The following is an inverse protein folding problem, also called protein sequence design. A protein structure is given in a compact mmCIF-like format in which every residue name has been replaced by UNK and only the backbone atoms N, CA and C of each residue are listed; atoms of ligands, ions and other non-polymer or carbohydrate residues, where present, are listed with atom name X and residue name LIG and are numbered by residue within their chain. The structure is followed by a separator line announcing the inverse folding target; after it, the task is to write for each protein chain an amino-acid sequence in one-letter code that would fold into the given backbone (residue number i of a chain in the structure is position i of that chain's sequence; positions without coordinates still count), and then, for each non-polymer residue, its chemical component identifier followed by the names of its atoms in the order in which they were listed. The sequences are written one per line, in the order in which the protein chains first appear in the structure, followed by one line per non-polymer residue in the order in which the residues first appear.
data_IF_674091085273
#
_entry.id   IF_674091085273
#
_cell.length_a   1.000
_cell.length_b   1.000
_cell.length_c   1.000
_cell.angle_alpha   90.00
_cell.angle_beta   90.00
_cell.angle_gamma   90.00
#
_symmetry.space_group_name_H-M   'P 1'
#
loop_
_entity.id
_entity.type
_entity.pdbx_description
1 polymer ?
#
# COMPACT_ATOMS: atom_id res chain seq x y z
N UNK A 1 -38.96 4.21 -45.16
CA UNK A 1 -38.20 5.46 -44.17
C UNK A 1 -38.16 4.52 -42.75
N UNK A 2 -36.49 3.90 -42.30
CA UNK A 2 -36.61 3.58 -40.90
C UNK A 2 -35.15 4.72 -40.45
N UNK A 3 -35.33 5.11 -39.60
CA UNK A 3 -33.99 5.20 -38.62
C UNK A 3 -34.30 4.76 -37.42
N UNK A 4 -33.15 3.57 -37.15
CA UNK A 4 -32.37 3.83 -36.33
C UNK A 4 -32.56 3.91 -34.95
N UNK A 5 -33.09 2.97 -34.07
CA UNK A 5 -32.65 3.37 -32.17
C UNK A 5 -32.01 2.61 -31.92
N UNK A 6 -30.55 3.55 -32.10
CA UNK A 6 -29.42 2.94 -31.44
C UNK A 6 -29.05 3.44 -29.86
N UNK A 7 -30.20 2.19 -29.23
CA UNK A 7 -29.66 1.60 -28.34
C UNK A 7 -28.37 1.84 -27.48
N UNK A 8 -27.87 3.07 -27.09
CA UNK A 8 -26.47 2.49 -26.67
C UNK A 8 -27.26 1.99 -24.93
N UNK A 9 -26.97 0.08 -25.38
CA UNK A 9 -27.07 -0.87 -24.64
C UNK A 9 -26.10 -0.56 -23.57
N UNK A 10 -26.12 -0.08 -21.79
CA UNK A 10 -25.04 0.23 -21.18
C UNK A 10 -24.31 -1.33 -20.68
N UNK A 11 -23.08 -1.30 -20.73
CA UNK A 11 -22.06 -2.79 -21.03
C UNK A 11 -22.64 -3.33 -20.01
N UNK A 12 -23.20 -4.49 -19.70
CA UNK A 12 -23.13 -5.45 -18.68
C UNK A 12 -22.35 -5.62 -17.73
N UNK A 13 -22.55 -6.09 -16.83
CA UNK A 13 -21.56 -6.45 -15.63
C UNK A 13 -21.42 -8.42 -15.84
N UNK A 14 -20.09 -8.63 -15.26
CA UNK A 14 -19.66 -9.92 -15.18
C UNK A 14 -20.30 -11.11 -15.37
N UNK A 15 -20.69 -10.55 -13.90
CA UNK A 15 -22.16 -11.43 -13.45
C UNK A 15 -23.05 -11.76 -14.51
N UNK A 16 -23.40 -11.20 -15.35
CA UNK A 16 -24.49 -11.45 -16.93
C UNK A 16 -23.75 -12.45 -17.54
N UNK A 17 -22.46 -12.57 -17.60
CA UNK A 17 -21.67 -13.34 -18.04
C UNK A 17 -21.90 -15.00 -17.98
N UNK A 18 -22.29 -15.42 -16.56
CA UNK A 18 -21.99 -16.54 -15.95
C UNK A 18 -20.66 -16.91 -15.27
N UNK A 19 -20.29 -18.13 -14.88
CA UNK A 19 -19.47 -18.10 -13.90
C UNK A 19 -17.95 -16.94 -14.54
N UNK A 20 -17.47 -17.08 -12.87
CA UNK A 20 -15.71 -15.80 -13.13
C UNK A 20 -15.03 -16.55 -13.61
N UNK A 21 -14.85 -17.37 -14.54
CA UNK A 21 -13.41 -18.01 -15.17
C UNK A 21 -12.86 -16.77 -16.21
N UNK A 22 -12.10 -17.41 -16.60
CA UNK A 22 -11.12 -16.72 -18.15
C UNK A 22 -12.10 -16.64 -19.45
N UNK A 23 -13.03 -17.07 -19.36
CA UNK A 23 -13.92 -17.41 -20.56
C UNK A 23 -15.39 -16.09 -20.34
N UNK A 24 -15.14 -15.52 -19.05
CA UNK A 24 -15.71 -14.37 -18.90
C UNK A 24 -15.52 -12.95 -20.08
N UNK A 25 -15.84 -12.17 -21.02
CA UNK A 25 -15.57 -11.56 -21.57
C UNK A 25 -14.81 -10.16 -21.03
N UNK A 26 -15.54 -9.95 -20.30
CA UNK A 26 -15.64 -8.08 -18.88
C UNK A 26 -14.04 -9.09 -18.51
N UNK A 27 -13.78 -9.95 -17.41
CA UNK A 27 -12.89 -10.16 -17.06
C UNK A 27 -11.60 -10.34 -17.93
N UNK A 28 -12.05 -11.11 -19.17
CA UNK A 28 -10.57 -11.32 -19.69
C UNK A 28 -10.31 -9.35 -20.87
N UNK A 29 -11.35 -8.59 -21.11
CA UNK A 29 -10.92 -7.47 -21.41
C UNK A 29 -10.20 -6.61 -20.46
N UNK A 30 -10.68 -6.66 -19.03
CA UNK A 30 -10.03 -6.34 -18.08
C UNK A 30 -8.54 -6.63 -17.73
N UNK A 31 -8.24 -8.26 -17.91
CA UNK A 31 -7.03 -8.37 -17.79
C UNK A 31 -6.03 -7.87 -19.12
N UNK A 32 -6.52 -7.78 -19.92
CA UNK A 32 -6.39 -7.62 -21.46
C UNK A 32 -5.80 -6.02 -20.84
N UNK A 33 -6.53 -5.21 -20.61
CA UNK A 33 -6.24 -3.71 -20.54
C UNK A 33 -4.95 -3.28 -19.41
N UNK A 34 -5.47 -4.07 -18.36
CA UNK A 34 -4.23 -4.01 -16.92
C UNK A 34 -2.80 -4.60 -17.44
N UNK A 35 -3.00 -5.84 -18.17
CA UNK A 35 -1.52 -5.90 -18.76
C UNK A 35 -1.16 -5.46 -19.84
N UNK A 36 -1.36 -4.34 -20.63
CA UNK A 36 -1.25 -3.73 -21.62
C UNK A 36 -0.89 -2.13 -20.26
N UNK A 37 -1.22 -2.16 -19.94
CA UNK A 37 -1.37 -0.61 -19.00
C UNK A 37 0.04 -1.32 -18.20
N UNK A 38 0.16 -2.21 -17.17
CA UNK A 38 1.36 -2.67 -16.76
C UNK A 38 2.82 -2.61 -17.70
N UNK A 39 2.90 -3.32 -18.77
CA UNK A 39 3.64 -2.99 -19.75
C UNK A 39 3.68 -1.97 -20.17
N UNK A 40 3.29 -0.64 -20.61
CA UNK A 40 3.29 0.87 -20.78
C UNK A 40 4.12 1.38 -19.62
N UNK A 41 3.58 1.32 -18.55
CA UNK A 41 4.23 1.84 -17.28
C UNK A 41 5.86 1.51 -16.90
N UNK A 42 5.79 -0.25 -17.53
CA UNK A 42 7.17 -0.70 -17.11
C UNK A 42 7.85 0.23 -18.17
N UNK A 43 7.61 0.22 -19.41
CA UNK A 43 8.41 0.54 -20.39
C UNK A 43 8.88 1.96 -20.03
N UNK A 44 7.76 2.93 -19.61
CA UNK A 44 8.60 4.56 -19.42
C UNK A 44 8.89 4.44 -17.54
N UNK A 45 9.29 3.66 -16.87
CA UNK A 45 10.09 3.79 -15.96
C UNK A 45 11.60 3.25 -16.49
N UNK A 46 11.58 2.33 -17.46
CA UNK A 46 13.14 2.34 -17.52
C UNK A 46 13.88 3.33 -19.01
N UNK A 47 12.81 4.35 -19.22
CA UNK A 47 13.22 5.33 -20.28
C UNK A 47 14.33 6.31 -19.43
N UNK A 48 15.49 6.41 -19.98
CA UNK A 48 17.14 7.12 -19.55
C UNK A 48 16.55 8.60 -19.24
N UNK A 49 15.21 9.63 -19.87
CA UNK A 49 15.02 10.71 -19.63
C UNK A 49 13.40 10.68 -19.07
N UNK A 50 12.62 11.32 -17.75
CA UNK A 50 11.49 11.26 -17.54
C UNK A 50 10.42 12.40 -18.24
N UNK A 51 9.81 11.42 -19.39
CA UNK A 51 8.99 11.84 -19.91
C UNK A 51 7.30 12.08 -19.10
N UNK A 52 7.38 13.39 -18.69
CA UNK A 52 6.25 13.63 -17.74
C UNK A 52 4.61 13.88 -18.77
N UNK A 53 4.38 13.78 -19.93
CA UNK A 53 3.64 13.46 -21.39
C UNK A 53 3.30 12.25 -21.24
N UNK A 54 4.16 11.02 -21.42
CA UNK A 54 4.03 9.36 -21.11
C UNK A 54 3.59 9.32 -20.18
N UNK A 55 4.09 9.23 -18.72
CA UNK A 55 3.62 9.61 -17.34
C UNK A 55 2.30 10.03 -17.19
N UNK A 56 1.81 11.31 -17.95
CA UNK A 56 0.39 11.71 -17.29
C UNK A 56 -0.73 10.84 -18.25
N UNK A 57 -0.05 9.97 -19.23
CA UNK A 57 -0.79 9.80 -20.52
C UNK A 57 -1.08 8.23 -19.68
N UNK A 58 -0.53 7.46 -19.06
CA UNK A 58 -0.14 6.20 -18.25
C UNK A 58 -1.35 6.38 -16.89
N UNK A 59 -1.13 7.41 -16.42
CA UNK A 59 -1.76 7.95 -15.08
C UNK A 59 -3.38 7.73 -15.65
N UNK A 60 -3.77 8.55 -16.72
CA UNK A 60 -4.90 9.00 -16.87
C UNK A 60 -5.48 7.92 -17.84
N UNK A 61 -5.31 6.45 -18.35
CA UNK A 61 -4.99 5.42 -19.08
C UNK A 61 -5.48 4.20 -17.72
N UNK A 62 -4.52 4.22 -16.47
CA UNK A 62 -5.50 3.64 -15.51
C UNK A 62 -6.21 3.92 -14.62
N UNK A 63 -6.49 5.44 -14.55
CA UNK A 63 -7.93 5.94 -13.76
C UNK A 63 -9.24 5.48 -14.61
N UNK A 64 -8.72 5.53 -16.22
CA UNK A 64 -9.82 5.36 -16.80
C UNK A 64 -10.54 3.88 -16.68
N UNK A 65 -9.42 2.49 -16.86
CA UNK A 65 -9.63 1.42 -16.65
C UNK A 65 -10.69 1.21 -15.07
N UNK A 66 -10.01 1.72 -14.29
CA UNK A 66 -10.32 1.50 -12.97
C UNK A 66 -12.15 2.43 -12.94
N UNK A 67 -12.54 3.49 -13.53
CA UNK A 67 -13.63 3.79 -13.69
C UNK A 67 -14.86 2.98 -14.60
N UNK A 68 -14.12 2.48 -15.84
CA UNK A 68 -14.81 1.79 -16.56
C UNK A 68 -15.21 0.33 -16.32
N UNK A 69 -14.09 -0.61 -15.12
CA UNK A 69 -14.58 -1.80 -14.44
C UNK A 69 -14.83 -1.63 -13.45
N UNK A 70 -14.87 -0.60 -12.72
CA UNK A 70 -15.75 -0.70 -11.10
C UNK A 70 -17.01 -1.04 -10.65
N UNK A 71 -17.64 -0.84 -11.88
CA UNK A 71 -19.61 -1.07 -11.65
C UNK A 71 -19.76 -2.79 -12.28
N UNK A 72 -18.57 -3.42 -12.93
CA UNK A 72 -18.71 -4.18 -13.89
C UNK A 72 -18.21 -5.34 -13.26
N UNK A 73 -16.89 -5.74 -12.18
CA UNK A 73 -16.10 -6.32 -11.46
C UNK A 73 -16.64 -6.80 -10.45
N UNK A 74 -16.63 -7.97 -9.81
CA UNK A 74 -17.18 -8.07 -8.26
C UNK A 74 -15.89 -7.42 -7.53
N UNK A 75 -16.46 -7.26 -6.76
CA UNK A 75 -15.63 -6.18 -5.40
C UNK A 75 -14.09 -6.55 -5.41
N UNK A 76 -14.24 -7.31 -4.79
CA UNK A 76 -13.10 -8.36 -4.11
C UNK A 76 -12.06 -8.51 -4.91
N UNK A 77 -12.33 -9.07 -6.34
CA UNK A 77 -11.47 -9.29 -7.36
C UNK A 77 -10.91 -7.97 -8.06
N UNK A 78 -11.87 -6.94 -8.21
CA UNK A 78 -11.65 -5.52 -8.11
C UNK A 78 -10.35 -5.03 -7.51
N UNK A 79 -10.35 -4.93 -6.29
CA UNK A 79 -9.72 -4.26 -4.94
C UNK A 79 -8.61 -5.46 -5.44
N UNK A 80 -8.05 -6.75 -5.14
CA UNK A 80 -7.45 -7.55 -5.48
C UNK A 80 -6.45 -6.70 -6.26
N UNK A 81 -7.00 -7.08 -8.01
CA UNK A 81 -5.98 -6.27 -8.86
C UNK A 81 -5.77 -4.99 -8.84
N UNK A 82 -6.37 -3.96 -8.02
CA UNK A 82 -6.33 -3.08 -7.54
C UNK A 82 -4.72 -2.87 -6.97
N UNK A 83 -4.72 -3.60 -5.68
CA UNK A 83 -3.41 -3.63 -5.27
C UNK A 83 -2.45 -4.57 -5.59
N UNK A 84 -2.82 -5.00 -6.73
CA UNK A 84 -2.09 -5.94 -7.13
C UNK A 84 -1.16 -4.78 -8.28
N UNK A 85 -1.48 -3.86 -9.00
CA UNK A 85 -1.20 -2.92 -9.95
C UNK A 85 -0.68 -1.92 -8.67
N UNK A 86 -0.96 -1.46 -7.71
CA UNK A 86 0.03 -0.68 -6.63
C UNK A 86 1.29 -1.10 -6.25
N UNK A 87 1.57 -2.45 -6.01
CA UNK A 87 2.50 -3.17 -5.50
C UNK A 87 3.43 -3.40 -6.85
N UNK A 88 3.16 -3.10 -8.13
CA UNK A 88 3.58 -3.79 -9.25
C UNK A 88 4.25 -1.95 -9.60
N UNK A 89 3.42 -1.03 -9.48
CA UNK A 89 4.09 0.74 -9.88
C UNK A 89 5.11 0.72 -8.58
N UNK A 90 4.97 0.28 -7.44
CA UNK A 90 5.52 0.31 -6.41
C UNK A 90 7.13 -0.40 -6.56
N UNK A 91 7.10 -1.53 -7.25
CA UNK A 91 8.58 -2.26 -7.63
C UNK A 91 9.23 -1.66 -9.03
N UNK A 92 8.46 -0.66 -9.76
CA UNK A 92 9.01 0.03 -10.77
C UNK A 92 9.27 1.25 -10.50
N UNK A 93 9.55 1.79 -9.20
CA UNK A 93 9.81 2.78 -8.34
C UNK A 93 8.61 3.95 -9.01
N UNK A 94 7.52 3.87 -9.46
CA UNK A 94 6.52 4.63 -9.34
C UNK A 94 5.59 4.89 -8.49
N UNK A 95 6.19 5.58 -6.95
CA UNK A 95 5.37 5.32 -5.80
C UNK A 95 4.25 6.52 -5.64
N UNK A 96 4.59 7.32 -6.30
CA UNK A 96 3.18 8.63 -6.65
C UNK A 96 2.42 7.95 -7.25
N UNK A 97 2.37 7.60 -8.37
CA UNK A 97 0.93 7.08 -9.14
C UNK A 97 0.43 5.40 -8.27
N UNK A 98 1.35 4.93 -8.17
CA UNK A 98 0.88 3.54 -6.98
C UNK A 98 0.03 3.90 -5.56
N UNK A 99 1.03 5.00 -5.15
CA UNK A 99 -0.17 6.00 -3.68
C UNK A 99 -1.83 6.00 -4.28
N UNK A 100 -1.48 6.76 -5.41
CA UNK A 100 -2.72 7.39 -5.16
C UNK A 100 -3.69 6.46 -6.38
N UNK A 101 -3.43 6.30 -7.63
CA UNK A 101 -3.84 4.98 -8.06
C UNK A 101 -4.58 3.65 -7.89
N UNK A 102 -3.63 3.32 -6.53
CA UNK A 102 -3.50 2.00 -5.95
C UNK A 102 -4.13 1.91 -4.19
N UNK A 103 -3.53 2.32 -3.57
CA UNK A 103 -3.32 2.16 -1.54
C UNK A 103 -4.45 3.17 -1.34
N UNK A 104 -4.14 4.15 -1.42
CA UNK A 104 -5.16 5.36 -1.37
C UNK A 104 -6.71 4.90 -1.55
N UNK A 105 -6.69 4.82 -2.87
CA UNK A 105 -8.37 4.88 -4.19
C UNK A 105 -8.61 3.63 -3.09
N UNK A 106 -8.05 2.52 -2.65
CA UNK A 106 -8.78 1.15 -2.05
C UNK A 106 -8.80 1.92 -0.39
N UNK A 107 -8.35 2.45 -0.08
CA UNK A 107 -8.49 2.60 1.34
C UNK A 107 -9.58 4.22 1.57
N UNK A 108 -9.79 5.03 0.70
CA UNK A 108 -11.19 5.62 0.22
C UNK A 108 -12.40 5.32 0.79
N UNK A 109 -12.81 3.93 0.55
CA UNK A 109 -13.89 3.26 0.11
C UNK A 109 -14.09 2.85 2.15
N UNK A 110 -13.09 3.70 2.95
CA UNK A 110 -13.75 3.08 4.10
C UNK A 110 -13.34 4.34 4.98
N UNK A 111 -12.46 5.33 4.79
CA UNK A 111 -12.34 6.45 5.59
C UNK A 111 -11.48 7.61 4.28
N UNK A 112 -12.29 9.09 4.49
CA UNK A 112 -12.15 10.18 4.09
C UNK A 112 -10.93 10.29 4.71
N UNK A 113 -10.25 10.50 5.98
CA UNK A 113 -9.47 10.76 6.97
C UNK A 113 -8.08 10.62 6.68
N UNK A 114 -7.01 11.51 6.31
CA UNK A 114 -5.61 11.35 6.05
C UNK A 114 -5.16 10.26 7.27
N UNK A 115 -4.07 9.33 7.10
CA UNK A 115 -3.67 8.84 7.62
C UNK A 115 -2.56 9.38 9.06
N UNK A 116 -2.38 10.37 8.75
CA UNK A 116 -1.43 11.30 9.57
C UNK A 116 -2.74 11.72 10.56
N UNK A 117 -4.03 11.88 10.38
CA UNK A 117 -5.17 12.34 11.16
C UNK A 117 -5.37 11.26 12.35
N UNK A 118 -4.89 10.04 12.32
CA UNK A 118 -5.67 8.88 13.20
C UNK A 118 -4.25 8.86 14.57
N UNK A 119 -5.08 8.81 15.26
CA UNK A 119 -4.39 9.59 16.95
C UNK A 119 -4.47 8.27 17.88
N UNK A 120 -5.28 7.04 17.53
CA UNK A 120 -5.32 6.04 18.80
C UNK A 120 -5.33 4.97 17.95
N UNK A 121 -5.18 3.30 18.61
CA UNK A 121 -6.03 2.38 18.17
C UNK A 121 -7.14 2.48 17.89
N UNK A 122 -8.41 2.61 18.68
CA UNK A 122 -9.75 2.82 18.33
C UNK A 122 -10.31 3.10 17.50
N UNK A 123 -9.78 4.45 17.05
CA UNK A 123 -9.81 5.56 15.75
C UNK A 123 -9.57 4.61 15.18
N UNK A 124 -7.94 3.79 14.42
CA UNK A 124 -7.73 3.52 14.01
C UNK A 124 -8.37 1.73 13.17
N UNK A 125 -9.09 1.31 14.47
CA UNK A 125 -9.66 -0.24 14.25
C UNK A 125 -11.46 0.50 13.68
N UNK A 126 -11.77 1.61 14.26
CA UNK A 126 -13.35 1.87 13.62
C UNK A 126 -13.07 2.56 12.11
N UNK A 127 -12.03 3.08 12.09
CA UNK A 127 -11.97 3.59 10.41
C UNK A 127 -11.73 2.45 9.49
N UNK A 128 -11.49 1.65 9.59
CA UNK A 128 -10.27 0.48 8.50
C UNK A 128 -11.03 -0.42 9.13
N UNK A 129 -11.19 -1.00 10.07
CA UNK A 129 -11.72 -2.61 10.28
C UNK A 129 -13.17 -2.74 11.35
N UNK A 130 -13.95 -1.91 10.95
CA UNK A 130 -15.17 -2.35 11.52
C UNK A 130 -15.66 -3.21 11.70
N UNK A 131 -15.12 -4.48 11.07
CA UNK A 131 -16.11 -6.04 11.43
C UNK A 131 -14.90 -6.67 11.47
N UNK A 132 -13.41 -6.24 12.55
CA UNK A 132 -12.51 -6.79 13.16
C UNK A 132 -11.06 -7.20 11.97
N UNK A 133 -10.40 -8.19 12.38
CA UNK A 133 -9.16 -8.05 11.46
C UNK A 133 -9.91 -9.81 10.74
N UNK A 134 -10.77 -10.75 11.66
CA UNK A 134 -10.43 -12.18 11.31
C UNK A 134 -11.60 -12.25 9.31
N UNK A 135 -11.05 -10.88 8.95
CA UNK A 135 -11.68 -10.99 7.31
C UNK A 135 -11.06 -11.05 5.74
N UNK A 136 -11.92 -11.50 5.24
CA UNK A 136 -10.72 -11.74 3.82
C UNK A 136 -10.32 -10.03 3.31
N UNK A 137 -10.88 -9.25 3.07
CA UNK A 137 -10.97 -7.72 3.38
C UNK A 137 -9.82 -7.30 4.09
N UNK A 138 -9.78 -7.59 5.41
CA UNK A 138 -8.63 -7.41 5.96
C UNK A 138 -7.44 -7.16 5.96
N UNK A 139 -6.62 -8.69 4.91
CA UNK A 139 -5.76 -8.77 4.44
C UNK A 139 -4.96 -7.46 3.65
N UNK A 140 -6.09 -7.54 2.59
CA UNK A 140 -6.33 -6.54 1.99
C UNK A 140 -5.91 -4.65 2.17
N UNK A 141 -6.87 -4.48 3.32
CA UNK A 141 -6.59 -3.29 4.05
C UNK A 141 -5.44 -3.14 4.57
N UNK A 142 -4.44 -4.37 5.47
CA UNK A 142 -3.70 -3.98 5.95
C UNK A 142 -2.26 -4.03 4.93
N UNK A 143 -2.38 -4.72 3.22
CA UNK A 143 -1.56 -4.29 2.22
C UNK A 143 -1.58 -3.03 1.74
N UNK A 144 -2.79 -2.30 1.85
CA UNK A 144 -3.36 -1.08 0.93
C UNK A 144 -2.55 0.20 2.36
N UNK A 145 -2.48 -0.12 3.70
CA UNK A 145 -1.92 0.62 4.70
C UNK A 145 -0.64 1.00 5.08
N UNK A 146 -0.16 -0.17 4.53
CA UNK A 146 1.24 -0.70 4.80
C UNK A 146 2.20 0.03 3.45
N UNK A 147 1.32 -0.24 2.66
CA UNK A 147 1.74 0.61 0.92
C UNK A 147 1.73 1.83 1.01
N UNK A 148 1.00 2.16 1.38
CA UNK A 148 0.80 3.57 1.65
C UNK A 148 2.28 4.35 2.26
N UNK A 149 2.28 3.48 3.71
CA UNK A 149 3.28 4.26 4.21
C UNK A 149 4.64 4.05 3.37
N UNK A 150 5.29 3.12 2.90
CA UNK A 150 5.98 2.55 2.31
C UNK A 150 5.97 4.06 1.07
N UNK A 151 4.97 3.64 0.02
CA UNK A 151 4.89 5.06 -0.88
C UNK A 151 5.25 6.04 -0.31
N UNK A 152 4.70 6.59 0.79
CA UNK A 152 4.68 8.31 1.40
C UNK A 152 6.34 8.38 1.66
N UNK A 153 6.75 7.54 2.26
CA UNK A 153 8.25 6.85 2.95
C UNK A 153 9.20 7.34 1.81
N UNK A 154 9.18 6.43 0.58
CA UNK A 154 10.26 6.63 -0.70
C UNK A 154 9.54 7.93 -1.23
N UNK A 155 8.50 8.87 -1.08
CA UNK A 155 8.17 9.74 -2.17
C UNK A 155 9.35 11.24 -1.12
N UNK A 156 9.11 10.92 -0.03
CA UNK A 156 10.40 11.86 0.75
C UNK A 156 11.60 11.53 1.06
N UNK A 157 11.72 10.02 0.42
CA UNK A 157 12.96 10.15 0.08
C UNK A 157 13.66 10.35 -1.68
N UNK A 158 12.66 10.65 -2.08
CA UNK A 158 12.94 11.20 -3.64
C UNK A 158 13.19 12.88 -3.83
N UNK A 159 12.83 13.48 -2.95
CA UNK A 159 13.00 15.01 -2.87
C UNK A 159 13.71 15.57 -2.24
N UNK A 160 15.33 14.54 -2.20
CA UNK A 160 16.28 15.57 -2.24
C UNK A 160 17.35 15.01 -1.15
N UNK A 161 18.50 15.56 -0.64
CA UNK A 161 19.47 15.07 0.19
C UNK A 161 19.48 15.16 1.48
N UNK A 162 18.03 16.54 2.05
CA UNK A 162 18.03 16.72 3.20
C UNK A 162 16.21 16.83 3.27
N UNK A 163 15.46 15.88 4.27
CA UNK A 163 14.41 16.22 4.29
C UNK A 163 14.16 17.90 4.94
N UNK A 164 12.73 18.74 4.26
CA UNK A 164 12.82 19.75 4.60
C UNK A 164 11.52 19.36 6.14
N UNK A 165 11.46 20.49 7.10
CA UNK A 165 10.98 20.54 8.36
C UNK A 165 9.75 20.11 8.08
N UNK A 166 8.55 19.97 7.10
CA UNK A 166 7.73 19.62 6.88
C UNK A 166 7.54 18.28 6.33
N UNK A 167 8.54 17.25 5.71
CA UNK A 167 9.04 16.01 5.30
C UNK A 167 9.63 15.38 7.00
N UNK A 168 10.59 16.07 7.30
CA UNK A 168 10.87 15.27 8.75
C UNK A 168 8.77 14.95 9.51
N UNK A 169 8.05 16.20 9.44
CA UNK A 169 6.90 15.87 10.53
C UNK A 169 6.11 15.17 9.90
N UNK A 170 5.99 14.67 8.51
CA UNK A 170 5.54 14.14 7.78
C UNK A 170 6.06 12.12 8.19
N UNK A 171 7.46 12.35 7.85
CA UNK A 171 7.81 10.59 8.19
C UNK A 171 7.77 10.56 9.48
N UNK A 172 7.60 11.83 10.56
CA UNK A 172 7.18 11.46 12.20
C UNK A 172 5.30 10.49 12.42
N UNK A 173 4.60 11.59 11.51
CA UNK A 173 3.17 10.60 11.75
C UNK A 173 3.41 9.47 10.78
N UNK A 174 4.13 9.09 9.57
CA UNK A 174 3.96 7.78 9.35
C UNK A 174 4.33 6.75 10.48
N UNK A 175 5.75 7.51 10.99
CA UNK A 175 6.23 6.54 12.07
C UNK A 175 4.90 6.31 13.36
N UNK A 176 4.41 7.24 13.77
CA UNK A 176 3.31 7.25 14.56
C UNK A 176 2.00 6.81 14.19
N UNK A 177 1.53 6.17 12.84
CA UNK A 177 0.40 5.54 12.18
C UNK A 177 0.84 3.99 12.10
N UNK A 178 1.90 3.82 11.97
CA UNK A 178 2.80 2.35 11.76
C UNK A 178 2.99 1.77 12.94
N UNK A 179 2.72 2.75 14.58
CA UNK A 179 2.80 2.29 15.68
C UNK A 179 1.61 1.71 15.96
N UNK A 180 0.70 2.48 15.91
CA UNK A 180 -0.57 2.56 16.27
C UNK A 180 -1.06 1.16 15.58
N UNK A 181 -1.28 1.07 14.09
CA UNK A 181 -1.26 0.12 13.42
C UNK A 181 -0.74 -1.43 14.29
N UNK A 182 0.71 -1.27 14.59
CA UNK A 182 1.00 -2.39 15.32
C UNK A 182 0.80 -2.90 16.63
N UNK A 183 0.16 -2.02 17.25
CA UNK A 183 -0.09 -1.69 18.58
C UNK A 183 -1.62 -2.80 18.14
N UNK A 184 -2.62 -2.18 17.32
CA UNK A 184 -3.84 -2.71 17.19
C UNK A 184 -3.61 -4.19 16.79
N UNK A 185 -2.45 -4.48 16.04
CA UNK A 185 -2.44 -6.23 15.60
C UNK A 185 -1.68 -6.95 16.81
N UNK A 186 -1.01 -6.51 17.61
CA UNK A 186 -0.30 -7.07 18.78
C UNK A 186 -0.88 -7.95 19.51
N UNK A 187 -2.28 -8.14 19.91
CA UNK A 187 -3.00 -9.08 20.33
C UNK A 187 -3.08 -10.44 19.69
N UNK A 188 -3.35 -10.07 18.33
CA UNK A 188 -3.49 -10.95 16.99
C UNK A 188 -2.60 -11.93 16.28
N UNK A 189 -1.96 -12.98 17.15
CA UNK A 189 -0.59 -13.91 17.18
C UNK A 189 -0.95 -14.33 15.07
N UNK A 190 -1.46 -14.95 14.59
CA UNK A 190 -1.78 -15.11 12.79
C UNK A 190 -1.14 -13.60 11.69
N UNK A 191 -1.77 -12.41 12.69
CA UNK A 191 -0.96 -11.34 12.12
C UNK A 191 0.52 -10.55 12.51
N UNK A 192 1.41 -11.71 13.09
CA UNK A 192 2.74 -10.97 13.77
C UNK A 192 3.96 -10.96 12.26
N UNK A 193 3.30 -11.71 11.31
CA UNK A 193 4.08 -10.76 10.45
C UNK A 193 4.08 -9.33 10.26
N UNK A 194 2.78 -8.49 10.60
CA UNK A 194 2.70 -7.18 10.06
C UNK A 194 3.60 -6.41 11.48
N UNK A 195 3.80 -7.00 12.43
CA UNK A 195 4.62 -6.40 13.67
C UNK A 195 5.97 -6.75 12.84
N UNK A 196 6.33 -7.71 12.19
CA UNK A 196 7.90 -7.84 11.66
C UNK A 196 8.05 -6.84 10.37
N UNK A 197 6.95 -6.33 9.84
CA UNK A 197 7.25 -5.55 8.38
C UNK A 197 7.20 -4.21 9.01
N UNK A 198 5.75 -3.98 10.20
CA UNK A 198 6.01 -2.59 10.50
C UNK A 198 7.33 -2.25 11.54
N UNK A 199 8.12 -3.35 11.95
CA UNK A 199 9.15 -3.07 12.81
C UNK A 199 10.53 -2.34 11.66
N UNK A 200 11.01 -3.60 10.59
CA UNK A 200 10.97 -3.15 9.30
C UNK A 200 11.07 -1.68 8.78
N UNK A 201 9.70 -0.82 9.22
CA UNK A 201 9.24 0.50 8.44
C UNK A 201 9.65 1.21 8.66
N UNK A 202 9.33 1.15 11.23
CA UNK A 202 10.11 1.81 11.36
C UNK A 202 11.44 2.08 11.73
N UNK A 203 12.63 0.92 11.72
CA UNK A 203 14.02 1.17 11.94
C UNK A 203 14.39 1.79 10.16
N UNK A 204 13.61 1.10 9.07
CA UNK A 204 14.43 2.20 7.65
C UNK A 204 13.89 3.91 7.83
N UNK A 205 12.63 3.78 8.67
CA UNK A 205 12.43 5.37 8.58
C UNK A 205 13.45 6.26 9.76
N UNK A 206 13.81 5.86 10.79
CA UNK A 206 14.54 6.03 11.87
C UNK A 206 15.87 6.41 11.31
N UNK A 207 16.54 5.51 10.81
CA UNK A 207 17.28 5.72 10.29
C UNK A 207 17.85 6.10 8.70
N UNK A 208 16.79 6.87 8.14
CA UNK A 208 17.27 7.90 7.06
C UNK A 208 16.95 9.11 7.93
N UNK A 209 16.38 9.33 9.02
CA UNK A 209 16.00 10.45 9.72
C UNK A 209 17.24 11.09 10.43
N UNK A 210 17.63 9.23 10.84
CA UNK A 210 19.38 9.96 11.93
C UNK A 210 20.60 10.30 11.45
N UNK A 211 20.17 9.73 9.68
CA UNK A 211 21.36 10.46 8.75
C UNK A 211 21.41 11.55 8.16
N UNK A 212 19.53 12.16 7.91
CA UNK A 212 19.81 13.61 7.65
C UNK A 212 19.44 14.82 9.09
N UNK A 213 19.24 14.10 9.84
CA UNK A 213 18.90 15.12 11.22
C UNK A 213 20.07 16.02 11.59
N UNK A 214 20.16 16.94 12.26
CA UNK A 214 21.44 17.43 13.18
C UNK A 214 20.23 17.08 14.77
N UNK A 215 21.58 16.54 15.71
CA UNK A 215 21.60 15.77 16.91
C UNK A 215 20.34 15.57 17.53
N UNK A 216 19.85 16.91 18.25
CA UNK A 216 18.63 17.23 18.91
C UNK A 216 17.46 16.87 18.38
N UNK A 217 17.00 16.25 17.31
CA UNK A 217 15.53 15.32 17.28
C UNK A 217 15.81 14.29 17.56
N UNK A 218 17.65 13.04 17.26
CA UNK A 218 17.48 12.19 17.54
C UNK A 218 17.00 11.41 18.77
N UNK A 219 17.34 12.25 19.99
CA UNK A 219 16.64 12.05 21.08
C UNK A 219 15.39 11.47 21.32
N UNK A 220 14.26 12.22 20.87
CA UNK A 220 13.10 11.55 20.98
C UNK A 220 12.98 10.33 20.00
N UNK A 221 13.43 10.48 18.37
CA UNK A 221 13.23 9.33 18.22
C UNK A 221 13.94 8.14 17.80
N UNK A 222 15.15 8.03 18.97
CA UNK A 222 15.85 6.83 19.43
C UNK A 222 14.77 6.41 21.18
N UNK A 223 14.13 7.62 21.52
CA UNK A 223 13.08 6.96 22.69
C UNK A 223 11.83 6.47 22.36
N UNK A 224 11.33 6.93 21.04
CA UNK A 224 10.13 6.15 20.30
C UNK A 224 10.93 5.05 19.61
N UNK A 225 12.05 4.71 18.92
CA UNK A 225 12.66 3.30 18.74
C UNK A 225 12.71 2.49 19.84
N UNK A 226 13.44 3.15 20.88
CA UNK A 226 13.55 2.13 21.88
C UNK A 226 11.99 1.17 22.66
N UNK A 227 11.50 2.57 23.02
CA UNK A 227 10.07 2.08 23.50
C UNK A 227 9.22 1.03 22.45
N UNK A 228 9.80 1.14 21.33
CA UNK A 228 8.84 0.18 20.34
C UNK A 228 9.53 -1.12 19.90
N UNK A 229 10.59 -1.05 20.49
CA UNK A 229 11.94 -2.19 20.23
C UNK A 229 11.47 -3.08 21.54
N UNK A 230 11.55 -2.32 22.86
CA UNK A 230 10.89 -3.22 23.85
C UNK A 230 9.49 -3.64 24.26
N UNK A 231 8.36 -3.11 23.23
CA UNK A 231 7.39 -3.51 23.12
C UNK A 231 7.07 -5.11 21.76
N UNK A 232 8.08 -4.92 21.16
CA UNK A 232 7.93 -5.67 20.22
C UNK A 232 8.96 -7.12 20.62
N UNK A 233 10.04 -7.21 21.24
CA UNK A 233 11.17 -7.71 21.34
C UNK A 233 10.50 -8.19 22.95
N UNK A 234 9.89 -7.24 23.76
CA UNK A 234 9.54 -8.24 24.95
C UNK A 234 8.28 -9.46 24.82
N UNK A 235 7.48 -9.46 23.60
CA UNK A 235 6.45 -10.00 23.15
C UNK A 235 6.88 -11.35 21.95
N UNK A 236 7.69 -10.82 21.09
CA UNK A 236 8.53 -11.39 19.98
C UNK A 236 9.05 -12.59 20.58
N UNK A 237 9.97 -12.42 21.70
CA UNK A 237 10.96 -13.31 22.32
C UNK A 237 9.89 -14.59 22.50
N UNK A 238 8.27 -14.32 22.89
CA UNK A 238 7.76 -15.14 23.30
C UNK A 238 7.34 -16.11 22.26
N UNK A 239 7.41 -15.78 20.79
CA UNK A 239 6.69 -15.94 19.82
C UNK A 239 8.34 -16.97 19.07
N UNK A 240 7.78 -18.72 18.80
CA UNK A 240 9.31 -19.33 18.14
C UNK A 240 9.31 -18.88 16.83
N UNK A 241 8.42 -18.39 15.73
CA UNK A 241 9.19 -18.00 14.69
C UNK A 241 9.69 -16.77 14.57
N UNK A 242 10.02 -15.94 15.21
CA UNK A 242 10.81 -14.84 14.99
C UNK A 242 12.33 -14.56 15.23
N UNK A 243 13.10 -15.19 15.84
CA UNK A 243 14.53 -15.10 15.96
C UNK A 243 15.66 -15.25 15.28
N UNK A 244 15.18 -15.53 14.23
CA UNK A 244 16.63 -16.17 13.58
C UNK A 244 16.82 -15.01 12.43
N UNK A 245 15.95 -14.24 11.84
CA UNK A 245 15.95 -13.56 10.13
C UNK A 245 15.62 -12.13 11.13
N UNK A 246 15.24 -12.28 12.50
CA UNK A 246 15.58 -10.29 12.71
C UNK A 246 17.13 -9.69 12.42
N UNK A 247 17.77 -10.47 13.30
CA UNK A 247 18.95 -10.28 13.58
C UNK A 247 19.91 -10.50 12.35
N UNK A 248 19.66 -11.28 11.46
CA UNK A 248 20.61 -11.28 9.69
C UNK A 248 19.67 -10.28 8.87
N UNK A 249 19.04 -9.36 9.10
CA UNK A 249 18.47 -8.57 8.24
C UNK A 249 19.28 -6.86 8.87
N UNK A 250 19.83 -6.83 10.23
CA UNK A 250 20.13 -6.01 11.26
C UNK A 250 22.03 -5.54 10.05
N UNK A 251 22.62 -6.36 9.09
CA UNK A 251 23.53 -6.12 8.77
C UNK A 251 23.75 -6.30 7.19
N UNK A 252 22.32 -6.46 6.27
CA UNK A 252 21.70 -6.77 5.30
C UNK A 252 21.10 -5.82 4.29
N UNK A 253 20.98 -5.79 2.93
CA UNK A 253 19.76 -5.62 2.30
C UNK A 253 18.48 -6.04 2.70
N UNK A 254 17.64 -5.60 3.28
CA UNK A 254 16.60 -6.34 3.52
C UNK A 254 15.61 -5.93 2.86
N UNK A 255 14.45 -7.55 2.24
CA UNK A 255 13.37 -7.46 1.22
C UNK A 255 12.42 -7.72 2.14
N UNK A 256 10.90 -7.16 1.92
CA UNK A 256 9.99 -6.82 2.51
C UNK A 256 9.03 -8.31 2.68
N UNK A 257 9.32 -9.05 3.55
CA UNK A 257 8.53 -10.15 4.33
C UNK A 257 7.14 -10.36 3.34
N UNK A 258 6.61 -11.20 2.50
CA UNK A 258 5.52 -11.42 2.09
C UNK A 258 4.82 -12.71 3.39
N UNK A 259 3.50 -12.24 3.52
CA UNK A 259 2.65 -13.18 3.77
C UNK A 259 2.75 -15.12 3.16
N UNK A 260 2.98 -16.02 3.97
CA UNK A 260 2.85 -16.99 3.75
C UNK A 260 1.54 -17.65 2.57
N UNK A 261 1.73 -17.91 0.81
CA UNK A 261 0.89 -18.12 0.20
C UNK A 261 -0.16 -19.65 1.16
N UNK A 262 -1.21 -19.88 1.05
CA UNK A 262 -2.49 -20.31 0.87
C UNK A 262 -1.33 -22.38 0.66
#
# INVERSE_FOLDING_TARGET
VKPLLSTEMEPLPASFYGNMCKRNPVISAFDGDIKKCMSFMKRISTLPTYDHNSYARGAKTLFEIWNKYKPRLPTNYYEEHMLQMADFLFGIKLYRLGLWQGYCRYLQQFSTVPLEDIRDVDHFKTSFFPKGFDTDQAKLTFRALQGCCLCAFQLERERGSQPTQKGVQRLLSILGFVRIMMQAVLPHEHLCWLLYNGSLYIYNICRYLMSMSRAAQVHNLTITFTSMVHVIVGKCVCCPFLPSRLWSSFCGPVSVWRPPSP
#
